data_IF_147540667831
#
_entry.id   IF_147540667831
#
_cell.length_a   1.000
_cell.length_b   1.000
_cell.length_c   1.000
_cell.angle_alpha   90.00
_cell.angle_beta   90.00
_cell.angle_gamma   90.00
#
_symmetry.space_group_name_H-M   'P 1'
#
loop_
_entity.id
_entity.type
_entity.pdbx_description
1 polymer ?
#
# COMPACT_ATOMS: atom_id res chain seq x y z
N UNK A 1 3.98 8.27 63.13
CA UNK A 1 2.28 8.68 61.85
C UNK A 1 3.86 9.09 60.42
N UNK A 2 3.93 8.04 59.93
CA UNK A 2 4.99 7.87 59.01
C UNK A 2 4.35 8.04 57.37
N UNK A 3 4.66 9.52 57.39
CA UNK A 3 4.30 9.86 55.55
C UNK A 3 5.13 9.48 54.48
N UNK A 4 4.11 8.57 54.31
CA UNK A 4 4.42 7.53 52.60
C UNK A 4 4.42 8.43 51.64
N UNK A 5 5.79 9.33 51.65
CA UNK A 5 5.84 9.76 50.06
C UNK A 5 5.73 9.37 48.95
N UNK A 6 4.36 9.73 48.28
CA UNK A 6 3.40 9.31 47.05
C UNK A 6 4.59 9.48 46.21
N UNK A 7 5.41 8.42 45.01
CA UNK A 7 6.20 8.65 44.17
C UNK A 7 5.08 8.98 42.96
N UNK A 8 5.64 10.32 42.85
CA UNK A 8 4.80 10.44 40.88
C UNK A 8 5.15 9.45 40.20
N UNK A 9 4.04 9.13 39.26
CA UNK A 9 4.38 7.82 38.44
C UNK A 9 4.88 9.09 37.27
N UNK A 10 6.46 7.95 37.19
CA UNK A 10 7.30 8.37 36.34
C UNK A 10 6.79 8.58 34.69
N UNK A 11 7.09 9.90 33.69
CA UNK A 11 6.83 10.19 32.89
C UNK A 11 7.39 9.27 32.04
N UNK A 12 6.73 8.20 31.22
CA UNK A 12 6.93 7.37 30.43
C UNK A 12 7.86 7.87 29.04
N UNK A 13 8.78 8.18 28.90
CA UNK A 13 9.42 8.81 27.41
C UNK A 13 8.57 7.77 26.27
N UNK A 14 8.15 8.52 25.59
CA UNK A 14 7.77 7.81 24.33
C UNK A 14 8.90 8.42 23.33
N UNK A 15 10.23 8.09 22.68
CA UNK A 15 11.10 8.46 21.92
C UNK A 15 10.36 9.07 20.75
N UNK A 16 9.50 7.92 20.02
CA UNK A 16 8.90 8.31 18.99
C UNK A 16 8.20 9.83 18.87
N UNK A 17 7.56 10.20 20.02
CA UNK A 17 6.64 11.66 20.24
C UNK A 17 8.15 12.39 20.96
N UNK A 18 8.97 12.26 20.89
CA UNK A 18 10.21 13.57 21.91
C UNK A 18 11.39 13.65 20.54
N UNK A 19 10.92 14.80 20.05
CA UNK A 19 11.79 15.46 18.72
C UNK A 19 13.40 15.45 19.10
N UNK A 20 13.73 15.98 20.19
CA UNK A 20 15.13 16.05 21.04
C UNK A 20 15.55 14.82 21.30
N UNK A 21 14.73 13.72 21.59
CA UNK A 21 15.57 12.45 21.17
C UNK A 21 15.86 11.84 19.76
N UNK A 22 14.88 12.37 18.99
CA UNK A 22 14.79 11.54 17.83
C UNK A 22 15.97 12.43 16.75
N UNK A 23 16.36 13.58 16.65
CA UNK A 23 17.56 14.63 16.69
C UNK A 23 18.74 13.83 17.12
N UNK A 24 18.92 13.96 18.57
CA UNK A 24 19.99 13.39 19.06
C UNK A 24 20.46 11.74 18.66
N UNK A 25 19.36 10.98 18.54
CA UNK A 25 19.77 9.27 18.15
C UNK A 25 20.53 9.69 16.30
N UNK A 26 19.53 10.63 15.57
CA UNK A 26 20.11 10.69 14.08
C UNK A 26 21.24 11.30 13.95
N UNK A 27 21.51 12.28 14.89
CA UNK A 27 22.98 12.88 14.92
C UNK A 27 23.86 11.88 15.23
N UNK A 28 23.62 11.09 16.63
CA UNK A 28 24.71 10.15 16.74
C UNK A 28 24.65 9.07 15.89
N UNK A 29 23.97 8.66 14.97
CA UNK A 29 23.87 7.54 14.16
C UNK A 29 24.88 7.84 12.98
N UNK A 30 24.42 9.11 12.10
CA UNK A 30 24.81 9.84 11.48
C UNK A 30 26.56 9.87 12.33
N UNK A 31 27.16 10.59 13.01
CA UNK A 31 28.23 10.50 13.43
C UNK A 31 29.17 9.03 13.41
N UNK A 32 28.40 8.25 13.83
CA UNK A 32 29.07 6.82 14.15
C UNK A 32 29.75 6.56 12.51
N UNK A 33 28.40 6.84 11.54
CA UNK A 33 28.63 6.09 10.19
C UNK A 33 29.75 7.28 8.87
N UNK A 34 30.01 8.06 9.53
CA UNK A 34 30.97 9.04 9.02
C UNK A 34 32.45 8.38 9.85
N UNK A 35 32.55 7.77 11.52
CA UNK A 35 33.93 7.67 11.42
C UNK A 35 33.79 6.18 11.18
N UNK A 36 32.89 5.33 11.06
CA UNK A 36 32.96 4.17 11.02
C UNK A 36 33.89 3.95 8.73
N UNK A 37 33.59 4.49 8.02
CA UNK A 37 34.31 4.77 6.87
C UNK A 37 35.83 5.38 7.17
N UNK A 38 36.51 6.08 8.22
CA UNK A 38 37.48 6.57 8.20
C UNK A 38 38.47 5.29 9.23
N UNK A 39 38.31 4.48 9.43
CA UNK A 39 39.29 3.24 9.98
C UNK A 39 39.39 2.80 8.87
N UNK A 40 40.45 2.75 8.91
CA UNK A 40 41.16 1.40 8.15
C UNK A 40 40.87 -0.11 8.49
N UNK A 41 40.63 -0.97 7.23
CA UNK A 41 40.55 -2.30 7.75
C UNK A 41 41.13 -2.95 6.86
N UNK A 42 41.65 -4.38 7.35
CA UNK A 42 42.21 -5.62 6.95
C UNK A 42 41.60 -5.80 5.15
N UNK A 43 42.14 -6.22 4.41
CA UNK A 43 41.42 -6.65 2.95
C UNK A 43 40.64 -7.77 3.15
N UNK A 44 40.82 -8.64 4.12
CA UNK A 44 39.83 -9.95 4.50
C UNK A 44 38.88 -9.54 5.14
N UNK A 45 38.60 -8.51 5.62
CA UNK A 45 37.91 -7.94 6.38
C UNK A 45 36.63 -6.79 5.58
N UNK A 46 37.34 -6.01 4.82
CA UNK A 46 36.89 -5.33 3.92
C UNK A 46 35.82 -6.10 3.01
N UNK A 47 36.65 -6.85 2.41
CA UNK A 47 35.52 -7.90 1.12
C UNK A 47 34.81 -9.12 1.43
N UNK A 48 35.01 -9.48 3.17
CA UNK A 48 34.48 -10.40 3.24
C UNK A 48 32.91 -10.47 3.97
N UNK A 49 32.56 -9.34 3.71
CA UNK A 49 30.91 -9.00 4.02
C UNK A 49 30.25 -8.77 2.87
N UNK A 50 30.29 -8.75 1.64
CA UNK A 50 30.12 -8.37 0.01
C UNK A 50 30.76 -7.13 0.01
N UNK A 51 30.72 -7.16 -1.56
CA UNK A 51 31.50 -5.82 -2.12
C UNK A 51 30.90 -4.28 -1.98
N UNK A 52 31.70 -3.93 -1.55
CA UNK A 52 31.18 -2.35 -1.25
C UNK A 52 30.49 -1.84 0.33
N UNK A 53 30.05 -3.00 0.74
CA UNK A 53 29.69 -2.76 2.63
C UNK A 53 30.65 -2.57 3.53
N UNK A 54 30.96 -1.23 4.61
CA UNK A 54 31.59 -1.33 5.53
C UNK A 54 31.36 -1.94 6.27
N UNK A 55 31.98 -2.79 6.97
CA UNK A 55 31.68 -4.34 7.94
C UNK A 55 31.07 -3.23 9.60
N UNK A 56 31.67 -2.52 9.84
CA UNK A 56 31.65 -1.41 11.14
C UNK A 56 29.88 -0.68 10.95
N UNK A 57 29.84 -0.24 9.36
CA UNK A 57 28.16 0.30 9.53
C UNK A 57 27.10 -0.62 9.26
N UNK A 58 27.48 -1.73 9.09
CA UNK A 58 26.40 -3.08 8.68
C UNK A 58 25.75 -3.11 10.86
N UNK A 59 27.22 -3.71 11.31
CA UNK A 59 27.03 -3.52 12.83
C UNK A 59 26.27 -2.25 13.53
N UNK A 60 26.68 -1.08 13.29
CA UNK A 60 25.71 -0.07 13.45
C UNK A 60 24.72 -0.05 13.18
N UNK A 61 24.23 -0.04 11.79
CA UNK A 61 23.01 -0.40 11.22
C UNK A 61 22.18 -1.45 11.45
N UNK A 62 22.49 -2.60 12.46
CA UNK A 62 21.39 -3.38 12.97
C UNK A 62 21.65 -3.28 14.57
N UNK A 63 22.24 -2.78 14.89
CA UNK A 63 22.47 -2.28 16.43
C UNK A 63 21.13 -0.98 16.79
N UNK A 64 21.30 -0.08 15.85
CA UNK A 64 19.97 0.84 16.14
C UNK A 64 18.46 0.29 15.60
N UNK A 65 18.70 -0.39 14.45
CA UNK A 65 17.63 -0.92 13.97
C UNK A 65 16.58 -2.03 15.11
N UNK A 66 17.55 -2.86 15.84
CA UNK A 66 17.70 -3.68 17.08
C UNK A 66 16.69 -2.78 18.17
N UNK A 67 17.29 -1.24 18.38
CA UNK A 67 16.48 -0.50 19.45
C UNK A 67 15.64 0.00 19.20
N UNK A 68 15.24 0.28 17.50
CA UNK A 68 13.41 1.66 17.52
C UNK A 68 12.27 1.08 18.49
N UNK A 69 12.26 -0.19 18.43
CA UNK A 69 10.76 -0.50 19.63
C UNK A 69 11.35 -0.15 21.20
N UNK A 70 12.67 0.22 21.27
CA UNK A 70 12.75 0.62 23.02
C UNK A 70 11.96 2.03 23.33
N UNK A 71 10.92 1.85 24.48
CA UNK A 71 10.62 3.33 25.06
C UNK A 71 10.78 2.86 26.06
N UNK A 72 11.71 2.35 27.09
CA UNK A 72 11.91 2.76 28.46
C UNK A 72 13.15 3.56 28.76
N UNK A 73 13.27 4.38 29.30
CA UNK A 73 13.83 5.76 29.69
C UNK A 73 15.06 4.59 30.38
N UNK A 74 15.18 3.61 30.87
CA UNK A 74 15.83 2.90 31.65
C UNK A 74 16.86 2.00 30.74
N UNK A 75 16.67 1.81 29.68
CA UNK A 75 17.03 0.80 28.36
C UNK A 75 17.41 1.76 26.99
N UNK A 76 16.80 3.46 26.96
CA UNK A 76 17.29 3.84 26.06
C UNK A 76 18.38 4.74 26.52
N UNK A 77 18.67 5.55 27.70
CA UNK A 77 19.61 6.09 28.35
C UNK A 77 21.22 5.44 27.65
N UNK A 78 21.19 3.93 29.04
CA UNK A 78 22.81 2.97 28.70
C UNK A 78 22.56 2.99 27.07
N UNK A 79 21.78 2.96 26.24
CA UNK A 79 22.20 2.28 25.08
C UNK A 79 22.86 3.69 24.74
N UNK A 80 22.58 4.59 24.67
CA UNK A 80 22.51 5.56 24.04
C UNK A 80 24.23 6.49 24.59
N UNK A 81 24.16 5.90 25.88
CA UNK A 81 25.79 6.01 26.25
C UNK A 81 26.42 5.10 25.94
N UNK A 82 26.27 3.98 25.30
CA UNK A 82 27.35 2.59 24.64
C UNK A 82 27.14 3.48 23.26
N UNK A 83 26.60 4.35 22.61
CA UNK A 83 26.72 4.56 21.05
C UNK A 83 27.77 5.73 21.64
N UNK A 84 27.72 6.57 22.39
CA UNK A 84 28.65 7.79 22.81
C UNK A 84 30.09 7.25 23.27
N UNK A 85 29.93 5.98 23.86
CA UNK A 85 31.25 5.59 24.05
C UNK A 85 31.98 4.68 22.97
N UNK A 86 30.88 4.10 22.09
CA UNK A 86 31.95 3.71 20.42
C UNK A 86 31.92 4.78 19.51
N UNK A 87 31.60 5.80 20.42
CA UNK A 87 32.15 7.15 18.93
C UNK A 87 33.76 7.74 19.64
N UNK A 88 34.10 7.09 20.97
CA UNK A 88 35.10 7.25 21.53
C UNK A 88 36.33 6.46 20.68
N UNK A 89 36.10 4.90 20.92
CA UNK A 89 36.26 3.26 20.64
C UNK A 89 37.07 3.70 18.75
N UNK A 90 35.77 4.29 18.01
CA UNK A 90 36.00 4.83 16.98
C UNK A 90 36.72 5.31 16.22
N UNK A 91 36.77 7.05 16.80
CA UNK A 91 37.52 7.81 16.93
C UNK A 91 39.30 7.59 17.36
N UNK A 92 39.34 6.41 18.37
CA UNK A 92 40.76 6.20 18.69
C UNK A 92 41.34 5.54 17.52
N UNK A 93 40.41 4.31 17.06
CA UNK A 93 41.00 3.44 15.75
C UNK A 93 40.91 3.98 14.38
N UNK A 94 40.60 5.31 14.48
CA UNK A 94 40.55 5.98 12.51
C UNK A 94 41.74 6.70 13.33
N UNK A 95 42.41 7.11 14.09
CA UNK A 95 43.73 8.13 14.58
C UNK A 95 44.67 7.68 14.35
N UNK A 96 44.87 6.13 15.04
CA UNK A 96 46.16 4.94 14.63
C UNK A 96 45.92 3.83 14.59
N UNK A 97 45.69 2.99 13.33
CA UNK A 97 46.02 1.70 13.05
C UNK A 97 46.37 0.68 13.99
N UNK A 98 47.24 0.77 14.75
CA UNK A 98 48.08 0.17 15.92
C UNK A 98 47.50 0.66 17.21
N UNK A 99 46.19 1.30 17.18
CA UNK A 99 45.50 1.37 18.77
C UNK A 99 44.97 -0.11 19.37
N UNK A 100 45.10 0.14 20.48
CA UNK A 100 44.57 -1.09 21.70
C UNK A 100 42.85 -0.89 20.77
N UNK A 101 42.32 0.15 20.15
CA UNK A 101 40.79 0.67 20.22
C UNK A 101 40.70 -0.50 17.91
N UNK A 102 41.46 0.01 17.54
CA UNK A 102 41.55 -0.70 16.34
C UNK A 102 41.68 -2.31 16.51
N UNK A 103 42.80 -3.03 17.48
CA UNK A 103 42.94 -4.13 17.17
C UNK A 103 41.59 -5.18 18.24
N UNK A 104 40.89 -4.16 18.99
CA UNK A 104 39.38 -4.67 19.45
C UNK A 104 38.29 -4.73 18.56
N UNK A 105 37.97 -4.02 17.64
CA UNK A 105 36.98 -3.87 16.69
C UNK A 105 37.31 -4.78 15.19
N UNK A 106 39.21 -4.91 15.01
CA UNK A 106 39.54 -6.34 14.10
C UNK A 106 38.70 -7.85 14.54
N UNK A 107 39.67 -7.64 16.06
CA UNK A 107 38.93 -9.38 17.13
C UNK A 107 37.64 -9.30 16.72
N UNK A 108 36.88 -8.30 16.66
CA UNK A 108 35.38 -8.33 16.89
C UNK A 108 34.41 -8.61 15.75
N UNK A 109 35.37 -7.84 14.51
CA UNK A 109 34.84 -7.97 13.19
C UNK A 109 34.85 -9.17 12.75
N UNK A 110 36.28 -10.05 13.09
CA UNK A 110 36.96 -11.57 12.58
C UNK A 110 35.78 -12.44 13.48
N UNK A 111 35.49 -12.34 14.49
CA UNK A 111 34.81 -13.61 15.22
C UNK A 111 33.43 -13.26 14.90
N UNK A 112 32.28 -12.19 14.22
CA UNK A 112 31.34 -12.11 13.25
C UNK A 112 31.70 -12.57 12.32
N UNK A 113 32.39 -12.20 11.49
CA UNK A 113 33.04 -12.84 10.10
C UNK A 113 33.36 -14.64 10.16
N UNK A 114 33.33 -15.01 11.01
CA UNK A 114 33.16 -16.54 11.42
C UNK A 114 32.11 -17.45 11.92
N UNK A 115 31.13 -16.47 12.51
CA UNK A 115 30.00 -17.04 13.26
C UNK A 115 29.09 -16.54 11.96
N UNK A 116 29.26 -15.67 10.77
CA UNK A 116 28.48 -15.27 9.81
C UNK A 116 28.97 -16.95 8.92
N UNK A 117 30.12 -17.35 8.54
CA UNK A 117 30.40 -18.43 7.91
C UNK A 117 29.71 -19.63 8.45
N UNK A 118 30.29 -20.14 9.46
CA UNK A 118 29.75 -21.26 10.18
C UNK A 118 27.85 -21.20 10.13
N UNK A 119 27.08 -19.82 9.89
CA UNK A 119 25.79 -19.82 9.90
C UNK A 119 25.51 -20.29 8.28
N UNK A 120 26.43 -19.86 7.45
CA UNK A 120 26.10 -20.14 6.31
C UNK A 120 26.33 -21.79 6.16
N UNK A 121 27.44 -22.09 6.49
CA UNK A 121 27.87 -23.79 6.13
C UNK A 121 26.90 -24.47 6.94
N UNK A 122 25.86 -24.33 7.80
CA UNK A 122 25.31 -24.74 8.89
C UNK A 122 23.82 -24.48 7.88
N UNK A 123 23.35 -23.91 7.07
CA UNK A 123 22.09 -23.04 6.85
C UNK A 123 21.99 -24.61 5.64
N UNK A 124 20.92 -25.07 5.99
CA UNK A 124 20.38 -25.94 5.19
C UNK A 124 20.06 -25.45 3.46
N UNK A 125 20.63 -26.25 2.36
CA UNK A 125 20.26 -25.59 1.36
C UNK A 125 19.03 -25.27 1.19
N UNK A 126 18.57 -24.06 0.41
CA UNK A 126 17.51 -23.45 0.22
C UNK A 126 16.81 -24.61 -0.57
N UNK A 127 15.73 -25.13 0.65
CA UNK A 127 14.95 -26.21 -0.10
C UNK A 127 13.98 -25.71 -0.87
N UNK A 128 14.39 -26.30 -2.33
CA UNK A 128 14.42 -26.19 -3.85
C UNK A 128 12.89 -25.97 -3.74
N UNK A 129 12.06 -24.82 -3.69
CA UNK A 129 11.22 -24.36 -3.58
C UNK A 129 11.10 -24.51 -5.26
N UNK A 130 10.71 -25.55 -5.58
CA UNK A 130 9.52 -25.64 -7.30
C UNK A 130 8.75 -24.41 -6.58
N UNK A 131 8.57 -23.38 -5.95
CA UNK A 131 7.75 -22.31 -6.47
C UNK A 131 8.53 -21.42 -7.53
N UNK A 132 8.05 -22.25 -8.80
CA UNK A 132 7.35 -21.72 -10.02
C UNK A 132 6.90 -20.96 -9.49
N UNK A 133 6.97 -19.23 -9.69
CA UNK A 133 5.82 -18.54 -8.98
C UNK A 133 4.83 -18.30 -9.85
N UNK A 134 3.67 -19.11 -10.08
CA UNK A 134 2.43 -18.97 -10.99
C UNK A 134 2.60 -17.65 -11.35
N UNK A 135 3.04 -17.41 -12.56
CA UNK A 135 3.10 -15.79 -12.59
C UNK A 135 1.78 -15.31 -12.23
N UNK A 136 1.76 -14.38 -11.76
CA UNK A 136 0.14 -13.72 -11.22
C UNK A 136 -0.65 -12.57 -12.49
N UNK A 137 0.49 -12.80 -13.75
CA UNK A 137 0.35 -12.49 -14.85
C UNK A 137 -0.63 -12.92 -15.25
N UNK A 138 -1.77 -11.94 -15.97
CA UNK A 138 -2.84 -12.44 -16.57
C UNK A 138 -2.48 -13.33 -18.31
N UNK A 139 -2.64 -14.69 -18.19
CA UNK A 139 -2.51 -15.13 -19.53
C UNK A 139 -2.52 -14.18 -20.77
N UNK A 140 -1.87 -13.66 -21.67
CA UNK A 140 -2.15 -13.22 -23.21
C UNK A 140 -3.82 -13.28 -23.42
N UNK A 141 -4.15 -14.61 -23.40
CA UNK A 141 -5.18 -15.31 -23.97
C UNK A 141 -6.37 -15.27 -23.13
N UNK A 142 -6.18 -14.86 -22.03
CA UNK A 142 -7.24 -14.45 -20.88
C UNK A 142 -8.22 -13.42 -21.32
N UNK A 143 -9.23 -13.57 -21.87
CA UNK A 143 -10.43 -12.23 -22.36
C UNK A 143 -10.91 -11.86 -21.02
N UNK A 144 -10.69 -10.38 -20.69
CA UNK A 144 -11.39 -9.83 -19.36
C UNK A 144 -12.82 -9.75 -19.68
N UNK A 145 -13.68 -10.60 -18.19
CA UNK A 145 -14.89 -10.43 -17.68
C UNK A 145 -15.39 -8.94 -18.08
N UNK A 146 -14.80 -7.77 -17.28
CA UNK A 146 -15.16 -6.66 -17.83
C UNK A 146 -14.18 -5.67 -18.43
N UNK A 147 -14.75 -4.95 -19.07
CA UNK A 147 -14.14 -4.10 -20.08
C UNK A 147 -14.69 -2.56 -20.01
N UNK A 148 -13.66 -1.60 -19.78
CA UNK A 148 -13.95 0.01 -18.96
C UNK A 148 -14.92 0.40 -20.49
N UNK A 149 -15.32 1.01 -20.82
CA UNK A 149 -16.40 1.61 -22.20
C UNK A 149 -16.86 3.17 -22.10
N UNK A 150 -15.77 3.61 -20.90
CA UNK A 150 -16.14 4.62 -20.46
C UNK A 150 -15.89 5.65 -21.78
N UNK A 151 -16.19 6.95 -22.38
CA UNK A 151 -15.43 7.81 -23.33
C UNK A 151 -14.37 8.72 -22.36
N UNK A 152 -13.28 8.67 -22.82
CA UNK A 152 -12.68 9.89 -22.79
C UNK A 152 -12.40 10.83 -21.89
N UNK A 153 -12.09 11.41 -20.73
CA UNK A 153 -12.28 12.76 -20.25
C UNK A 153 -12.21 13.60 -21.61
N UNK A 154 -13.43 14.12 -21.46
CA UNK A 154 -13.78 15.48 -22.42
C UNK A 154 -13.87 17.23 -21.33
N UNK A 155 -12.98 17.76 -21.68
CA UNK A 155 -12.80 19.12 -21.22
C UNK A 155 -14.32 19.80 -20.82
N UNK A 156 -15.32 19.15 -21.40
CA UNK A 156 -16.55 19.55 -20.67
C UNK A 156 -17.67 18.91 -19.68
N UNK A 157 -16.78 17.42 -19.65
CA UNK A 157 -16.91 16.40 -18.28
C UNK A 157 -15.54 15.84 -18.08
N UNK A 158 -14.63 16.09 -17.01
CA UNK A 158 -13.72 15.40 -16.47
C UNK A 158 -14.16 14.68 -15.60
N UNK A 159 -15.04 14.58 -15.17
CA UNK A 159 -14.90 13.35 -13.91
C UNK A 159 -16.48 12.14 -14.83
N UNK A 160 -16.46 12.25 -15.80
CA UNK A 160 -17.59 11.05 -16.47
C UNK A 160 -17.42 9.65 -15.79
N UNK A 161 -18.83 9.06 -14.71
CA UNK A 161 -18.65 7.94 -14.56
C UNK A 161 -18.16 6.79 -15.16
N UNK A 162 -17.24 6.04 -14.27
CA UNK A 162 -16.98 4.94 -15.01
C UNK A 162 -18.57 4.26 -15.60
N UNK A 163 -18.01 3.87 -16.91
CA UNK A 163 -19.01 2.23 -17.38
C UNK A 163 -18.48 1.05 -18.12
N UNK A 164 -18.87 0.24 -17.46
CA UNK A 164 -18.54 -1.35 -17.95
C UNK A 164 -19.20 -2.04 -19.00
N UNK A 165 -18.36 -2.76 -19.77
CA UNK A 165 -19.32 -3.32 -21.07
C UNK A 165 -19.01 -4.65 -20.50
N UNK A 166 -19.40 -5.94 -20.75
CA UNK A 166 -19.24 -7.83 -20.93
C UNK A 166 -19.43 -7.93 -22.17
N UNK A 167 -18.44 -7.87 -22.90
CA UNK A 167 -18.21 -8.31 -24.59
C UNK A 167 -18.36 -9.22 -24.64
N UNK A 168 -18.28 -10.76 -24.03
CA UNK A 168 -18.28 -12.25 -24.77
C UNK A 168 -19.52 -13.51 -23.62
N UNK A 169 -20.14 -12.17 -22.47
CA UNK A 169 -21.25 -13.24 -22.09
C UNK A 169 -22.78 -11.46 -22.27
N UNK A 170 -23.61 -13.02 -22.25
CA UNK A 170 -23.93 -14.29 -22.10
C UNK A 170 -23.39 -15.29 -23.00
N UNK A 171 -23.07 -16.56 -22.97
CA UNK A 171 -22.87 -17.38 -23.72
C UNK A 171 -23.94 -18.16 -24.33
N UNK A 172 -24.39 -18.00 -25.69
CA UNK A 172 -25.01 -19.43 -26.18
C UNK A 172 -25.29 -20.89 -25.68
N UNK A 173 -26.18 -21.31 -25.24
CA UNK A 173 -26.48 -22.95 -24.69
C UNK A 173 -25.76 -23.82 -25.17
N UNK A 174 -25.36 -23.69 -26.96
CA UNK A 174 -24.00 -24.82 -27.50
C UNK A 174 -22.70 -24.33 -27.19
N UNK A 175 -22.09 -23.44 -26.24
CA UNK A 175 -20.94 -23.10 -25.73
C UNK A 175 -21.29 -23.61 -24.55
N UNK A 176 -22.14 -23.85 -23.44
CA UNK A 176 -21.70 -24.02 -22.41
C UNK A 176 -21.96 -25.67 -22.42
N UNK A 177 -20.41 -25.63 -21.87
CA UNK A 177 -19.72 -27.22 -21.38
C UNK A 177 -20.96 -28.06 -20.07
N UNK A 178 -20.12 -28.84 -20.52
CA UNK A 178 -20.70 -30.12 -19.69
C UNK A 178 -22.60 -30.62 -19.30
N UNK A 179 -23.24 -30.06 -18.98
CA UNK A 179 -24.79 -30.52 -18.60
C UNK A 179 -25.89 -30.12 -19.57
N UNK A 180 -24.97 -28.82 -20.22
CA UNK A 180 -25.71 -27.89 -21.22
C UNK A 180 -26.87 -27.23 -20.96
N UNK A 181 -26.95 -26.90 -19.56
CA UNK A 181 -27.60 -26.09 -17.97
C UNK A 181 -26.81 -24.77 -17.88
N UNK A 182 -27.51 -23.56 -17.84
CA UNK A 182 -27.04 -22.37 -17.69
C UNK A 182 -26.88 -22.51 -16.24
N UNK A 183 -25.49 -21.58 -15.44
CA UNK A 183 -25.41 -21.56 -14.15
C UNK A 183 -25.01 -20.51 -14.11
N UNK A 184 -26.35 -19.82 -13.33
CA UNK A 184 -26.73 -18.17 -13.30
C UNK A 184 -25.47 -17.98 -12.31
N UNK A 185 -24.32 -16.85 -12.39
CA UNK A 185 -23.74 -16.37 -10.92
C UNK A 185 -24.39 -15.88 -10.13
N UNK A 186 -24.17 -15.92 -8.56
CA UNK A 186 -24.22 -14.72 -7.99
C UNK A 186 -23.20 -13.83 -7.75
N UNK A 187 -23.82 -12.18 -7.59
CA UNK A 187 -23.82 -10.88 -7.31
C UNK A 187 -23.01 -10.91 -5.47
N UNK A 188 -21.96 -10.76 -5.15
CA UNK A 188 -21.58 -10.67 -3.97
C UNK A 188 -20.75 -9.81 -3.81
N UNK A 189 -20.71 -9.12 -2.66
CA UNK A 189 -19.49 -7.90 -2.12
C UNK A 189 -18.54 -8.53 -1.23
N UNK A 190 -17.22 -8.60 -1.42
CA UNK A 190 -15.98 -8.58 -0.40
C UNK A 190 -15.64 -7.13 -0.17
N UNK A 191 -16.37 -6.85 1.19
CA UNK A 191 -16.49 -5.00 1.55
C UNK A 191 -16.82 -4.32 0.61
N UNK A 192 -16.00 -3.51 -0.59
CA UNK A 192 -16.36 -2.53 -1.48
C UNK A 192 -16.37 -3.71 -2.56
N UNK A 193 -15.59 -4.42 -2.96
CA UNK A 193 -14.92 -5.33 -4.33
C UNK A 193 -16.41 -6.06 -4.49
N UNK A 194 -16.88 -5.41 -5.91
CA UNK A 194 -18.32 -6.59 -6.11
C UNK A 194 -17.54 -7.61 -6.93
N UNK A 195 -17.94 -9.00 -7.06
CA UNK A 195 -17.82 -10.14 -7.84
C UNK A 195 -18.47 -11.13 -7.90
N UNK A 196 -18.10 -12.05 -9.34
CA UNK A 196 -19.05 -12.62 -9.70
C UNK A 196 -18.82 -14.41 -8.99
N UNK A 197 -19.61 -15.17 -7.92
CA UNK A 197 -19.26 -16.27 -7.27
C UNK A 197 -20.03 -17.12 -8.38
N UNK A 198 -19.27 -18.08 -8.98
CA UNK A 198 -20.19 -19.31 -9.74
C UNK A 198 -19.84 -20.39 -9.55
N UNK A 199 -19.17 -20.59 -8.11
CA UNK A 199 -18.80 -22.02 -7.19
C UNK A 199 -19.38 -21.58 -5.80
N UNK A 200 -19.32 -22.84 -4.88
CA UNK A 200 -19.11 -22.61 -3.30
C UNK A 200 -18.54 -24.28 -3.23
N UNK A 201 -17.25 -24.09 -2.60
CA UNK A 201 -16.94 -23.25 -2.01
C UNK A 201 -16.02 -22.32 -2.89
N UNK A 202 -15.93 -21.13 -2.14
CA UNK A 202 -15.21 -20.09 -3.06
C UNK A 202 -13.29 -20.55 -3.52
N UNK A 203 -13.31 -20.33 -4.81
CA UNK A 203 -12.22 -20.55 -5.28
C UNK A 203 -10.65 -19.75 -4.45
N UNK A 204 -9.86 -20.22 -3.78
CA UNK A 204 -8.61 -19.86 -2.89
C UNK A 204 -7.94 -18.72 -3.59
N UNK A 205 -7.97 -18.82 -4.88
CA UNK A 205 -7.61 -17.70 -5.37
C UNK A 205 -8.33 -16.30 -5.68
N UNK A 206 -9.04 -16.32 -5.71
CA UNK A 206 -10.01 -15.55 -5.60
C UNK A 206 -10.52 -14.90 -4.31
N UNK A 207 -10.24 -15.53 -3.39
CA UNK A 207 -10.24 -15.26 -1.53
C UNK A 207 -8.89 -14.12 -1.72
N UNK A 208 -8.14 -14.63 -1.53
CA UNK A 208 -6.79 -14.06 -1.84
C UNK A 208 -6.27 -13.07 -2.74
N UNK A 209 -6.92 -12.76 -3.91
CA UNK A 209 -6.65 -11.31 -4.28
C UNK A 209 -7.69 -10.17 -3.94
N UNK A 210 -9.19 -11.01 -3.17
CA UNK A 210 -10.07 -10.30 -2.31
C UNK A 210 -9.65 -9.65 -1.49
N UNK A 211 -8.80 -10.34 -0.31
CA UNK A 211 -8.15 -10.08 0.67
C UNK A 211 -6.92 -9.25 0.58
N UNK A 212 -6.36 -9.12 -0.66
CA UNK A 212 -5.12 -8.22 -0.77
C UNK A 212 -5.85 -6.98 -0.98
N UNK A 213 -6.43 -7.09 -2.17
CA UNK A 213 -7.73 -5.54 -2.35
C UNK A 213 -8.10 -4.97 -1.14
N UNK A 214 -8.73 -5.52 -0.46
CA UNK A 214 -9.32 -5.14 0.64
C UNK A 214 -8.62 -4.27 1.85
N UNK A 215 -7.40 -5.40 1.96
CA UNK A 215 -6.28 -4.97 3.12
C UNK A 215 -4.86 -3.74 2.57
N UNK A 216 -5.13 -3.75 1.29
CA UNK A 216 -4.69 -2.20 0.47
C UNK A 216 -5.30 -0.97 0.24
N UNK A 217 -6.58 -1.11 0.18
CA UNK A 217 -7.52 -0.15 0.80
C UNK A 217 -7.66 -0.03 2.32
N UNK A 218 -8.12 -0.88 2.94
CA UNK A 218 -7.59 -0.64 4.22
C UNK A 218 -6.36 0.26 5.01
N UNK A 219 -5.08 0.02 4.05
CA UNK A 219 -4.26 0.59 4.37
C UNK A 219 -4.06 1.91 3.92
N UNK A 220 -5.05 2.51 2.50
CA UNK A 220 -4.93 3.55 2.35
C UNK A 220 -6.13 4.76 3.42
N UNK A 221 -6.68 3.76 3.97
CA UNK A 221 -7.75 4.81 4.95
C UNK A 221 -6.84 4.87 6.56
N UNK A 222 -6.15 4.14 6.37
CA UNK A 222 -5.54 4.24 7.94
C UNK A 222 -4.51 5.37 7.53
N UNK A 223 -3.83 5.18 6.40
CA UNK A 223 -3.16 6.32 5.98
C UNK A 223 -3.75 7.89 6.06
N UNK A 224 -4.69 8.35 5.35
CA UNK A 224 -5.77 8.98 5.86
C UNK A 224 -6.13 9.27 6.80
N UNK A 225 -5.95 8.66 8.24
CA UNK A 225 -5.90 9.47 8.77
C UNK A 225 -4.98 9.53 9.86
N UNK A 226 -3.61 9.00 9.47
CA UNK A 226 -2.17 9.32 9.91
C UNK A 226 -2.02 10.66 9.27
N UNK A 227 -2.54 10.89 8.83
CA UNK A 227 -2.24 12.21 7.91
C UNK A 227 -2.96 13.24 8.45
N UNK A 228 -4.47 12.76 8.55
CA UNK A 228 -5.05 13.53 9.32
C UNK A 228 -5.13 13.94 10.81
N UNK A 229 -4.80 13.31 11.20
CA UNK A 229 -4.44 13.35 13.10
C UNK A 229 -3.25 13.76 13.87
N UNK A 230 -1.80 13.45 12.93
CA UNK A 230 -0.80 13.31 13.02
C UNK A 230 0.04 14.15 12.43
N UNK A 231 0.04 14.25 10.83
CA UNK A 231 1.12 15.24 9.91
C UNK A 231 0.58 15.97 9.39
N UNK A 232 -0.91 16.47 9.42
CA UNK A 232 -1.05 18.07 9.69
C UNK A 232 -0.49 18.70 10.80
N UNK A 233 -0.85 18.52 11.77
CA UNK A 233 -0.76 18.92 12.83
C UNK A 233 0.93 19.12 13.15
N UNK A 234 1.39 18.01 12.71
CA UNK A 234 3.17 18.16 13.02
C UNK A 234 3.08 19.57 11.75
N UNK A 235 3.33 19.54 10.80
CA UNK A 235 3.28 20.31 9.50
C UNK A 235 2.94 21.87 9.46
N UNK A 236 1.67 22.01 10.50
CA UNK A 236 1.77 23.40 11.02
C UNK A 236 2.38 24.02 11.52
N UNK A 237 3.04 23.14 13.03
CA UNK A 237 3.87 23.16 14.00
C UNK A 237 5.06 23.68 13.27
N UNK A 238 5.83 22.97 12.13
CA UNK A 238 6.89 23.21 11.14
C UNK A 238 6.53 24.46 10.74
N UNK A 239 6.03 25.07 9.74
CA UNK A 239 5.54 25.71 9.21
C UNK A 239 5.37 26.96 10.35
N UNK A 240 4.79 27.06 11.15
CA UNK A 240 4.59 27.80 12.39
C UNK A 240 6.61 28.77 12.50
N UNK A 241 6.86 26.96 13.18
CA UNK A 241 8.70 27.42 13.31
C UNK A 241 9.84 28.17 12.41
N UNK A 242 9.76 27.72 10.86
CA UNK A 242 10.26 28.31 9.51
C UNK A 242 9.32 29.91 9.73
N UNK A 243 8.13 30.23 9.76
CA UNK A 243 8.21 31.59 10.04
C UNK A 243 9.22 32.19 11.29
N UNK A 244 8.81 31.81 12.28
CA UNK A 244 9.68 32.25 13.34
C UNK A 244 10.95 32.35 12.87
N UNK A 245 11.43 31.17 12.73
CA UNK A 245 13.11 31.39 12.12
C UNK A 245 13.49 32.29 10.93
N UNK A 246 12.12 32.41 9.98
CA UNK A 246 12.53 33.47 9.08
C UNK A 246 12.76 35.09 9.61
N UNK A 247 11.58 35.59 10.62
CA UNK A 247 11.65 36.48 11.42
C UNK A 247 12.47 37.07 12.18
N UNK A 248 13.36 35.61 12.87
CA UNK A 248 14.66 36.19 13.41
C UNK A 248 15.50 36.40 12.99
N UNK A 249 15.68 35.69 11.49
CA UNK A 249 17.13 36.30 10.63
C UNK A 249 16.73 37.68 10.14
N UNK A 250 15.46 38.15 9.70
CA UNK A 250 15.08 39.32 9.63
C UNK A 250 15.59 40.29 10.40
N UNK A 251 15.52 40.62 11.65
CA UNK A 251 15.44 40.62 12.79
C UNK A 251 16.88 40.94 12.93
N UNK A 252 17.87 39.98 12.92
CA UNK A 252 19.10 39.89 12.93
C UNK A 252 20.02 40.29 12.10
N UNK A 253 19.35 40.21 10.51
CA UNK A 253 20.00 41.23 9.31
C UNK A 253 19.83 42.45 9.45
N UNK A 254 18.46 43.12 9.96
CA UNK A 254 18.06 44.75 10.34
C UNK A 254 19.00 45.23 11.11
N UNK A 255 19.48 44.20 12.45
CA UNK A 255 20.32 44.54 13.22
C UNK A 255 21.58 45.12 12.93
N UNK A 256 22.09 43.99 11.94
CA UNK A 256 23.38 44.34 11.31
C UNK A 256 23.61 45.73 10.77
N UNK A 257 22.40 46.16 9.92
CA UNK A 257 22.39 47.32 9.10
C UNK A 257 22.06 48.95 10.47
N UNK A 258 21.67 48.23 11.46
CA UNK A 258 21.45 49.45 12.41
C UNK A 258 22.83 49.71 13.15
N UNK A 259 23.92 49.01 13.00
CA UNK A 259 25.26 49.28 13.73
C UNK A 259 26.49 49.51 12.92
N UNK A 260 25.72 48.88 11.59
CA UNK A 260 26.86 49.21 10.56
C UNK A 260 27.26 51.13 9.44
N UNK A 261 27.44 51.77 10.27
CA UNK A 261 27.84 53.01 9.70
C UNK A 261 28.59 53.12 8.31
N UNK A 262 27.86 53.42 7.24
CA UNK A 262 28.51 53.47 6.00
C UNK A 262 27.45 54.19 5.33
N UNK A 263 27.56 55.41 4.41
CA UNK A 263 27.08 55.37 2.80
C UNK A 263 25.70 55.82 2.38
N UNK A 264 25.69 57.51 2.21
CA UNK A 264 24.50 57.37 1.60
C UNK A 264 24.86 57.19 -0.05
N UNK A 265 23.45 56.45 -0.10
CA UNK A 265 23.05 56.13 -1.84
C UNK A 265 22.67 57.77 -2.63
N UNK A 266 23.68 57.84 -3.33
CA UNK A 266 23.88 58.68 -4.41
C UNK A 266 22.11 58.00 -5.68
N UNK A 267 21.27 58.69 -5.86
CA UNK A 267 19.84 58.78 -6.21
C UNK A 267 19.93 57.67 -7.29
N UNK A 268 19.13 56.89 -7.32
CA UNK A 268 18.00 56.47 -8.58
C UNK A 268 17.01 56.49 -8.28
N UNK A 269 16.24 56.69 -9.17
CA UNK A 269 14.95 57.70 -9.05
C UNK A 269 13.77 56.52 -8.49
N UNK A 270 12.46 57.19 -8.06
CA UNK A 270 11.27 56.83 -7.77
C UNK A 270 10.38 56.11 -8.40
N UNK A 271 10.60 55.65 -9.71
CA UNK A 271 9.37 55.46 -10.90
C UNK A 271 9.66 53.60 -11.54
N UNK A 272 10.12 52.90 -10.73
CA UNK A 272 10.36 51.75 -11.15
C UNK A 272 9.77 50.29 -10.16
N UNK A 273 9.10 50.73 -9.28
CA UNK A 273 8.89 50.00 -7.89
C UNK A 273 7.39 48.97 -8.11
N UNK A 274 7.04 49.35 -9.22
CA UNK A 274 5.67 48.80 -9.20
C UNK A 274 4.91 47.75 -10.43
N UNK A 275 6.01 46.91 -11.37
CA UNK A 275 6.09 45.84 -11.92
C UNK A 275 6.98 45.14 -11.94
N UNK A 276 6.74 44.10 -11.21
CA UNK A 276 7.02 42.85 -11.51
C UNK A 276 8.23 42.10 -10.78
N UNK A 277 7.44 42.18 -9.11
CA UNK A 277 7.94 41.19 -7.64
C UNK A 277 7.00 40.18 -7.59
N UNK A 278 6.77 39.61 -8.82
CA UNK A 278 6.63 37.78 -8.84
C UNK A 278 7.59 37.54 -7.95
N UNK A 279 7.34 37.14 -6.61
CA UNK A 279 7.81 36.81 -5.47
C UNK A 279 8.09 35.29 -6.24
N UNK A 280 9.29 34.90 -6.40
CA UNK A 280 9.68 33.57 -7.10
C UNK A 280 10.05 32.61 -6.22
N UNK A 281 9.48 32.83 -4.83
CA UNK A 281 9.86 32.15 -3.51
C UNK A 281 9.20 32.45 -2.74
N UNK A 282 8.02 31.96 -2.50
CA UNK A 282 7.19 31.87 -1.73
C UNK A 282 6.93 30.18 -1.26
N UNK A 283 8.14 29.65 -0.55
CA UNK A 283 8.23 28.47 -0.52
C UNK A 283 6.77 27.79 -0.16
N UNK A 284 6.14 26.76 -0.58
CA UNK A 284 4.97 26.48 -0.28
C UNK A 284 4.73 25.76 0.98
N UNK A 285 4.07 26.30 1.91
CA UNK A 285 3.81 25.70 3.10
C UNK A 285 4.09 24.23 3.54
N UNK A 286 4.75 23.50 4.50
CA UNK A 286 4.75 21.70 4.30
C UNK A 286 3.00 21.58 4.54
N UNK A 287 2.82 22.13 5.68
CA UNK A 287 1.15 21.96 5.37
C UNK A 287 0.46 22.19 4.57
N UNK A 288 0.69 22.51 3.60
CA UNK A 288 -0.03 22.82 2.33
C UNK A 288 -0.03 21.60 1.46
N UNK A 289 1.56 20.85 1.69
CA UNK A 289 1.59 19.90 0.64
C UNK A 289 1.26 18.61 1.16
N UNK A 290 0.94 18.25 2.47
CA UNK A 290 0.37 17.23 3.23
C UNK A 290 -1.41 17.56 3.22
N UNK A 291 -1.25 18.33 3.00
CA UNK A 291 -3.21 18.48 2.79
C UNK A 291 -3.24 18.34 1.41
N UNK A 292 -2.62 18.25 0.62
CA UNK A 292 -2.67 18.33 -1.16
C UNK A 292 -2.45 16.88 -0.94
N UNK A 293 -1.45 15.95 -0.42
CA UNK A 293 -1.36 14.42 -0.75
C UNK A 293 -2.47 13.90 -0.17
N UNK A 294 -3.21 13.98 1.18
CA UNK A 294 -4.17 13.98 1.61
C UNK A 294 -5.41 13.79 0.68
N UNK A 295 -5.68 14.91 -0.03
CA UNK A 295 -6.80 15.48 -1.07
C UNK A 295 -6.82 14.41 -2.07
N UNK A 296 -5.67 14.04 -2.80
CA UNK A 296 -4.76 13.08 -3.78
C UNK A 296 -5.81 11.44 -3.08
N UNK A 297 -5.37 11.27 -2.20
CA UNK A 297 -5.16 10.03 -1.44
C UNK A 297 -7.20 9.82 -1.23
N UNK A 298 -7.82 10.82 -0.95
CA UNK A 298 -9.12 10.77 -0.73
C UNK A 298 -9.96 11.00 -1.98
N UNK A 299 -9.47 11.70 -3.34
CA UNK A 299 -10.06 11.57 -4.67
C UNK A 299 -9.77 10.22 -5.12
N UNK A 300 -8.54 9.37 -5.13
CA UNK A 300 -8.49 8.10 -4.97
C UNK A 300 -9.32 7.23 -4.78
N UNK A 301 -9.78 7.41 -3.38
CA UNK A 301 -10.65 6.10 -2.60
C UNK A 301 -11.89 6.53 -3.27
N UNK A 302 -12.46 7.81 -3.35
CA UNK A 302 -13.22 7.95 -4.22
C UNK A 302 -14.03 7.18 -5.33
N UNK A 303 -13.19 7.91 -6.04
CA UNK A 303 -12.85 6.86 -7.59
C UNK A 303 -12.70 5.70 -8.01
N UNK A 304 -12.04 4.97 -7.05
CA UNK A 304 -11.96 3.53 -6.83
C UNK A 304 -13.50 3.15 -6.33
N UNK A 305 -14.23 3.99 -5.52
CA UNK A 305 -15.33 3.55 -4.95
C UNK A 305 -16.87 3.47 -6.34
N UNK A 306 -16.60 4.84 -7.08
CA UNK A 306 -17.07 5.19 -8.18
C UNK A 306 -16.88 3.68 -9.17
N UNK A 307 -15.50 3.06 -9.77
CA UNK A 307 -15.36 2.35 -10.00
C UNK A 307 -16.01 1.25 -9.74
N UNK A 308 -15.98 0.83 -8.55
CA UNK A 308 -16.88 -0.59 -8.18
C UNK A 308 -18.00 -0.34 -8.09
N UNK A 309 -18.72 0.48 -8.14
CA UNK A 309 -20.39 0.86 -8.32
C UNK A 309 -21.07 0.41 -9.96
N UNK A 310 -20.00 1.01 -10.70
CA UNK A 310 -20.20 1.04 -12.05
C UNK A 310 -19.81 -0.85 -12.38
N UNK A 311 -18.98 -1.23 -11.63
CA UNK A 311 -18.78 -3.04 -11.90
C UNK A 311 -19.66 -3.66 -11.36
N UNK A 312 -20.23 -3.36 -10.54
CA UNK A 312 -21.41 -4.01 -9.85
C UNK A 312 -22.26 -4.07 -10.89
N UNK A 313 -23.08 -2.92 -11.13
CA UNK A 313 -24.10 -2.37 -12.03
C UNK A 313 -23.87 -3.37 -13.67
N UNK A 314 -22.56 -2.91 -13.84
CA UNK A 314 -22.98 -3.84 -15.27
C UNK A 314 -22.79 -5.96 -14.85
N UNK A 315 -22.40 -6.20 -14.16
CA UNK A 315 -22.29 -7.41 -12.98
C UNK A 315 -24.14 -7.80 -13.03
N UNK A 316 -24.96 -7.01 -12.57
CA UNK A 316 -26.20 -6.70 -12.39
C UNK A 316 -26.87 -7.44 -13.17
N UNK A 317 -26.75 -6.43 -14.67
CA UNK A 317 -27.20 -6.55 -15.73
C UNK A 317 -26.90 -7.40 -16.77
N UNK A 318 -25.47 -8.34 -16.29
CA UNK A 318 -25.26 -10.02 -17.06
C UNK A 318 -26.51 -10.65 -16.26
N UNK A 319 -26.33 -10.93 -15.04
CA UNK A 319 -26.87 -11.90 -14.12
C UNK A 319 -28.51 -11.73 -14.95
N UNK A 320 -29.27 -10.49 -14.99
CA UNK A 320 -30.25 -10.30 -15.35
C UNK A 320 -30.41 -11.27 -16.86
N UNK A 321 -29.87 -10.74 -17.90
CA UNK A 321 -29.50 -11.46 -18.99
C UNK A 321 -29.26 -12.97 -19.11
N UNK A 322 -28.06 -13.64 -18.31
CA UNK A 322 -28.83 -14.79 -17.57
C UNK A 322 -29.49 -15.10 -17.40
N UNK A 323 -30.47 -14.93 -16.45
CA UNK A 323 -32.07 -15.35 -16.03
C UNK A 323 -32.93 -15.22 -16.70
N UNK A 324 -33.07 -14.54 -18.22
CA UNK A 324 -33.33 -14.51 -18.84
C UNK A 324 -33.62 -15.71 -20.00
N UNK A 325 -32.31 -15.90 -20.14
CA UNK A 325 -31.77 -16.59 -21.15
C UNK A 325 -31.78 -18.05 -20.39
N UNK A 326 -31.60 -18.56 -19.59
CA UNK A 326 -32.01 -19.80 -18.53
C UNK A 326 -33.58 -19.87 -18.90
N UNK A 327 -34.26 -18.91 -18.76
CA UNK A 327 -35.47 -19.44 -18.96
C UNK A 327 -36.25 -19.61 -19.95
N UNK A 328 -36.01 -19.21 -21.01
CA UNK A 328 -36.14 -18.97 -22.77
C UNK A 328 -35.42 -20.68 -22.90
N UNK A 329 -34.41 -21.52 -22.61
CA UNK A 329 -33.74 -22.66 -22.46
C UNK A 329 -34.56 -23.77 -21.93
N UNK A 330 -35.18 -23.40 -20.53
CA UNK A 330 -35.75 -23.72 -19.74
C UNK A 330 -37.12 -24.16 -20.34
N UNK A 331 -38.05 -23.22 -20.81
CA UNK A 331 -39.41 -23.34 -21.96
C UNK A 331 -39.00 -24.09 -22.79
N UNK A 332 -38.38 -23.82 -23.92
CA UNK A 332 -37.46 -24.66 -25.05
C UNK A 332 -37.22 -26.08 -24.67
N UNK A 333 -36.14 -26.50 -23.70
CA UNK A 333 -36.32 -27.81 -23.42
C UNK A 333 -37.81 -28.10 -22.38
N UNK A 334 -38.24 -27.99 -22.08
CA UNK A 334 -40.09 -28.49 -21.61
C UNK A 334 -40.82 -28.61 -22.96
N UNK A 335 -40.76 -27.62 -23.81
CA UNK A 335 -41.31 -28.12 -25.54
C UNK A 335 -40.77 -28.90 -26.31
N UNK A 336 -39.75 -29.23 -26.04
CA UNK A 336 -38.55 -30.11 -26.60
C UNK A 336 -38.87 -31.77 -25.76
N UNK A 337 -39.20 -31.47 -24.66
CA UNK A 337 -39.04 -33.00 -23.75
C UNK A 337 -40.90 -33.32 -24.15
N UNK A 338 -41.51 -32.30 -23.89
CA UNK A 338 -42.78 -32.80 -24.36
C UNK A 338 -43.55 -33.40 -26.09
N UNK A 339 -42.74 -32.96 -26.73
CA UNK A 339 -42.82 -32.95 -28.17
C UNK A 339 -42.09 -34.59 -28.55
N UNK A 340 -41.32 -34.88 -27.97
CA UNK A 340 -40.48 -36.15 -27.63
C UNK A 340 -41.38 -36.79 -27.05
N UNK A 341 -41.96 -36.94 -25.62
CA UNK A 341 -42.82 -37.59 -25.00
C UNK A 341 -44.48 -38.09 -26.19
N UNK A 342 -44.98 -36.98 -26.75
CA UNK A 342 -46.38 -37.07 -27.29
C UNK A 342 -45.73 -38.21 -28.60
N UNK A 343 -44.44 -37.91 -29.55
CA UNK A 343 -43.95 -38.50 -30.35
C UNK A 343 -44.00 -39.95 -30.34
N UNK A 344 -43.59 -40.56 -28.55
CA UNK A 344 -43.29 -41.51 -28.24
C UNK A 344 -44.62 -42.12 -27.68
N UNK A 345 -45.48 -41.26 -27.33
CA UNK A 345 -46.56 -41.39 -27.30
C UNK A 345 -47.44 -41.96 -28.47
N UNK A 346 -47.47 -41.36 -29.66
CA UNK A 346 -47.79 -41.78 -30.80
C UNK A 346 -47.22 -43.16 -31.07
N UNK A 347 -45.78 -43.26 -31.29
CA UNK A 347 -45.83 -44.80 -31.16
C UNK A 347 -46.25 -45.97 -30.82
N UNK A 348 -46.42 -45.56 -29.73
CA UNK A 348 -46.85 -46.83 -28.71
C UNK A 348 -48.02 -47.29 -28.96
N UNK A 349 -49.03 -46.01 -28.93
CA UNK A 349 -50.43 -46.11 -28.56
C UNK A 349 -51.39 -45.62 -29.72
N UNK A 350 -50.91 -45.18 -30.95
CA UNK A 350 -51.21 -44.85 -32.31
C UNK A 350 -52.28 -42.95 -31.89
N UNK A 351 -52.66 -42.90 -32.82
CA UNK A 351 -53.96 -41.60 -32.95
C UNK A 351 -54.98 -41.79 -32.05
N UNK A 352 -55.43 -42.82 -30.52
CA UNK A 352 -55.53 -42.60 -29.81
C UNK A 352 -55.22 -42.40 -28.42
N UNK A 353 -53.90 -42.49 -28.70
CA UNK A 353 -52.57 -42.03 -26.97
C UNK A 353 -53.71 -41.04 -26.41
N UNK A 354 -53.83 -39.41 -26.94
CA UNK A 354 -54.93 -38.07 -26.40
C UNK A 354 -55.86 -38.75 -25.43
N UNK A 355 -56.38 -39.47 -26.08
CA UNK A 355 -58.03 -40.20 -24.97
C UNK A 355 -57.39 -41.07 -23.56
N UNK A 356 -56.36 -41.48 -23.80
CA UNK A 356 -55.67 -42.51 -22.19
C UNK A 356 -55.34 -41.38 -21.33
N UNK A 357 -55.43 -39.74 -21.89
CA UNK A 357 -55.20 -38.83 -21.00
C UNK A 357 -55.69 -37.59 -20.92
N UNK A 358 -56.89 -37.64 -20.33
CA UNK A 358 -58.01 -36.49 -19.87
C UNK A 358 -57.68 -35.36 -19.61
N UNK A 359 -56.77 -35.18 -18.45
CA UNK A 359 -55.96 -34.10 -18.19
C UNK A 359 -55.01 -33.24 -18.86
N UNK A 360 -54.90 -33.43 -20.29
CA UNK A 360 -54.08 -33.10 -21.19
C UNK A 360 -54.50 -31.55 -21.58
N UNK A 361 -55.74 -32.70 -22.20
CA UNK A 361 -56.66 -31.78 -22.77
C UNK A 361 -57.48 -30.43 -21.85
N UNK A 362 -57.49 -30.58 -20.43
CA UNK A 362 -57.95 -29.33 -19.96
C UNK A 362 -57.01 -28.29 -19.95
N UNK A 363 -55.69 -28.87 -19.62
CA UNK A 363 -54.91 -27.67 -19.64
C UNK A 363 -54.35 -27.03 -21.06
N UNK A 364 -54.92 -27.57 -21.99
CA UNK A 364 -54.67 -26.73 -23.25
C UNK A 364 -55.92 -26.01 -23.50
N UNK A 365 -56.92 -26.31 -22.79
CA UNK A 365 -58.20 -25.81 -23.22
C UNK A 365 -58.19 -24.29 -22.28
N UNK A 366 -57.40 -23.93 -21.06
CA UNK A 366 -56.91 -23.21 -19.48
C UNK A 366 -56.02 -22.02 -20.38
N UNK A 367 -55.33 -22.42 -21.61
CA UNK A 367 -54.14 -21.50 -22.13
C UNK A 367 -54.59 -20.25 -23.43
N UNK A 368 -55.70 -20.94 -23.74
CA UNK A 368 -57.01 -20.32 -24.83
C UNK A 368 -58.14 -19.69 -24.33
N UNK A 369 -58.09 -19.05 -23.04
CA UNK A 369 -59.18 -18.42 -22.38
C UNK A 369 -58.08 -17.63 -21.93
#
# INVERSE_FOLDING_TARGET
>A
MSQILRRKPGRVLIPARNSRHRIACLALYRALLRLATQVSLPDNLATGWGAGENPIAIHIQRAFRRNVADTSPRIVYPSLGAGYRMLSVLRGAATSPSSEHHRSITTFLESRLEERQRSLANRPPPRSSSYNPKSTATHPDTLPLLTKVSPPPNPSDPESRPVYAIPHRPRPQSELGGTGRRKIPRLDLANDFPFLRLTKPQPAILSRVLGQKVSRRAKRGEAVGVLKDEAIPDAVLEDEWDATIAQLQREENGSLLQNGKWGKPRGIEPEQRRRGRHDVGAEIPYAHTVRQGMKEMLDSLTRERADQIARAEAMRQLIIREKSLAAQEKAQRAAEKRARWETRMFELHGAGWRDLFPNLKESERAVHR
#
